data_IF_056355186703
#
_entry.id   IF_056355186703
#
_cell.length_a   1.000
_cell.length_b   1.000
_cell.length_c   1.000
_cell.angle_alpha   90.00
_cell.angle_beta   90.00
_cell.angle_gamma   90.00
#
_symmetry.space_group_name_H-M   'P 1'
#
loop_
_entity.id
_entity.type
_entity.pdbx_description
1 polymer ?
#
# COMPACT_ATOMS: atom_id res chain seq x y z
N UNK A 1 0.29 -13.35 -7.74
CA UNK A 1 -0.99 -13.20 -7.55
C UNK A 1 -1.51 -12.97 -6.16
N UNK A 2 -1.90 -11.36 -5.88
CA UNK A 2 -1.99 -11.13 -4.57
C UNK A 2 -3.74 -11.39 -3.92
N UNK A 3 -2.78 -12.52 -2.86
CA UNK A 3 -4.81 -13.17 -2.89
C UNK A 3 -4.91 -12.24 -1.83
N UNK A 4 -6.37 -12.00 -1.50
CA UNK A 4 -7.10 -11.13 -0.62
C UNK A 4 -7.72 -10.02 -0.51
N UNK A 5 -7.14 -9.41 -1.89
CA UNK A 5 -7.02 -7.45 -2.40
C UNK A 5 -8.42 -7.51 -2.37
N UNK A 6 -9.02 -6.44 -1.97
CA UNK A 6 -10.86 -6.53 -1.58
C UNK A 6 -11.18 -5.60 -3.34
N UNK A 7 -10.15 -4.80 -3.58
CA UNK A 7 -10.22 -3.76 -4.54
C UNK A 7 -8.65 -2.86 -5.53
N UNK A 8 -9.06 -2.86 -6.50
CA UNK A 8 -8.20 -2.67 -7.10
C UNK A 8 -6.94 -1.49 -7.05
N UNK A 9 -7.46 -0.61 -5.79
CA UNK A 9 -6.47 -0.06 -4.87
C UNK A 9 -5.78 -0.70 -4.37
N UNK A 10 -6.58 -1.87 -3.70
CA UNK A 10 -5.33 -2.12 -2.44
C UNK A 10 -4.84 -3.23 -3.23
N UNK A 11 -5.23 -3.69 -4.18
CA UNK A 11 -4.69 -4.96 -5.17
C UNK A 11 -2.95 -3.56 -5.88
N UNK A 12 -3.32 -2.84 -6.28
CA UNK A 12 -2.21 -1.68 -6.78
C UNK A 12 -1.04 -1.15 -5.85
N UNK A 13 -1.75 -0.99 -4.53
CA UNK A 13 -1.23 -0.28 -3.62
C UNK A 13 -0.23 -1.57 -2.61
N UNK A 14 -0.87 -3.16 -2.54
CA UNK A 14 -0.15 -3.75 -1.94
C UNK A 14 1.16 -4.44 -3.40
N UNK A 15 0.47 -4.63 -4.44
CA UNK A 15 2.08 -4.70 -5.90
C UNK A 15 2.90 -3.89 -5.74
N UNK A 16 2.68 -2.24 -5.37
CA UNK A 16 3.90 -1.44 -5.21
C UNK A 16 4.78 -1.72 -4.19
N UNK A 17 3.80 -2.23 -2.85
CA UNK A 17 5.32 -2.21 -2.12
C UNK A 17 5.79 -3.32 -2.20
N UNK A 18 4.97 -4.74 -2.33
CA UNK A 18 5.82 -5.79 -2.59
C UNK A 18 7.39 -6.03 -3.47
N UNK A 19 7.37 -5.20 -4.48
CA UNK A 19 7.91 -4.94 -5.31
C UNK A 19 9.63 -4.07 -4.66
N UNK A 20 8.79 -3.54 -3.60
CA UNK A 20 10.13 -2.37 -2.49
C UNK A 20 10.29 -2.66 -1.15
N UNK A 21 9.36 -3.67 -0.68
CA UNK A 21 9.76 -3.89 0.95
C UNK A 21 9.00 -5.66 1.04
N UNK A 22 10.07 -6.11 2.04
CA UNK A 22 9.59 -7.10 2.99
C UNK A 22 8.58 -7.30 3.54
N UNK A 23 7.53 -7.17 2.92
CA UNK A 23 6.78 -6.74 3.40
C UNK A 23 6.13 -7.53 5.45
N UNK A 24 7.04 -9.04 5.67
CA UNK A 24 6.99 -9.43 6.91
C UNK A 24 7.19 -8.31 7.90
N UNK A 25 7.57 -7.69 7.28
CA UNK A 25 8.26 -6.41 8.47
C UNK A 25 7.43 -5.37 8.47
N UNK A 26 5.92 -5.27 7.96
CA UNK A 26 5.26 -4.09 7.84
C UNK A 26 4.00 -4.13 8.15
N UNK A 27 3.45 -3.32 8.69
CA UNK A 27 1.78 -3.45 8.81
C UNK A 27 1.07 -2.32 7.90
N UNK A 28 0.05 -3.25 7.23
CA UNK A 28 -0.21 -2.29 5.94
C UNK A 28 -1.65 -2.32 6.58
N UNK A 29 -2.49 -0.96 6.48
CA UNK A 29 -3.85 -0.89 6.93
C UNK A 29 -3.93 -0.07 5.20
N UNK A 30 -5.14 -0.42 4.70
CA UNK A 30 -5.50 0.57 3.11
C UNK A 30 -7.38 0.63 4.01
N UNK A 31 -7.43 1.66 3.50
CA UNK A 31 -8.76 2.37 3.41
C UNK A 31 -8.97 3.43 1.95
N UNK A 32 -9.93 2.21 1.41
CA UNK A 32 -10.38 3.41 -0.24
C UNK A 32 -9.31 3.05 -0.57
N UNK A 33 -8.77 4.57 -1.81
CA UNK A 33 -7.87 4.39 -2.12
C UNK A 33 -6.54 5.18 -0.89
N UNK A 34 -6.47 5.43 -0.17
CA UNK A 34 -5.33 5.68 0.68
C UNK A 34 -4.65 4.32 1.49
N UNK A 35 -3.54 4.53 2.14
CA UNK A 35 -3.10 3.11 3.05
C UNK A 35 -1.94 4.00 3.76
N UNK A 36 -2.02 3.29 4.82
CA UNK A 36 -0.78 3.58 5.71
C UNK A 36 -0.06 2.00 6.13
N UNK A 37 1.42 2.74 5.46
CA UNK A 37 1.86 1.27 6.36
C UNK A 37 3.18 1.80 6.96
N UNK A 38 2.84 1.32 8.21
CA UNK A 38 3.55 0.67 9.58
C UNK A 38 5.14 -0.16 9.70
N UNK A 39 6.15 0.29 10.16
CA UNK A 39 7.06 -0.50 10.30
C UNK A 39 7.25 -1.34 11.53
N UNK A 40 8.35 -1.64 11.54
CA UNK A 40 8.54 -2.42 13.51
C UNK A 40 9.02 -1.60 14.59
N UNK A 41 9.34 -0.32 13.99
CA UNK A 41 9.60 0.78 14.58
C UNK A 41 8.65 1.59 15.26
N UNK A 42 7.76 1.80 14.63
CA UNK A 42 6.66 2.65 14.35
C UNK A 42 6.43 3.53 13.55
N UNK A 43 7.41 3.87 12.53
CA UNK A 43 7.78 4.75 11.36
C UNK A 43 6.40 4.35 10.41
N UNK A 44 6.08 5.76 9.85
CA UNK A 44 4.51 5.61 8.88
C UNK A 44 4.81 5.90 7.56
N UNK A 45 4.68 5.18 6.34
CA UNK A 45 4.55 5.43 4.96
C UNK A 45 3.12 5.45 4.81
N UNK A 46 2.36 7.24 4.04
CA UNK A 46 1.40 6.72 3.67
C UNK A 46 1.70 6.77 1.98
N UNK A 47 0.16 6.21 1.46
CA UNK A 47 0.09 6.05 0.33
C UNK A 47 -1.26 5.92 -0.52
N UNK A 48 -1.07 6.47 -1.68
CA UNK A 48 -2.41 6.96 -2.33
C UNK A 48 -2.19 6.12 -4.11
N UNK A 49 -3.19 5.42 -4.05
CA UNK A 49 -3.75 4.80 -5.38
C UNK A 49 -4.56 6.12 -6.07
N UNK A 50 -4.51 6.54 -7.06
CA UNK A 50 -4.71 7.32 -8.01
C UNK A 50 -5.35 6.65 -9.10
N UNK A 51 -6.54 7.13 -8.96
CA UNK A 51 -7.52 6.21 -10.45
C UNK A 51 -7.19 6.19 -11.77
N UNK A 52 -7.49 7.82 -12.03
CA UNK A 52 -7.59 8.13 -12.82
C UNK A 52 -6.07 7.41 -13.77
N UNK A 53 -5.10 8.07 -12.66
CA UNK A 53 -3.77 7.22 -13.41
C UNK A 53 -3.03 5.93 -13.32
N UNK A 54 -4.16 5.48 -12.46
CA UNK A 54 -4.07 3.77 -12.38
C UNK A 54 -2.86 3.23 -11.53
N UNK A 55 -1.83 4.47 -10.84
CA UNK A 55 -0.53 4.59 -10.16
C UNK A 55 -0.61 4.77 -9.02
N UNK A 56 0.21 3.94 -8.14
CA UNK A 56 0.29 4.36 -6.44
C UNK A 56 1.59 5.29 -5.82
N UNK A 57 1.26 6.53 -5.40
CA UNK A 57 2.40 7.29 -5.39
C UNK A 57 2.58 7.63 -3.30
N UNK A 58 3.34 7.89 -3.03
CA UNK A 58 3.97 8.36 -1.34
C UNK A 58 2.79 9.65 -1.31
N UNK A 59 2.59 9.84 -0.51
CA UNK A 59 1.45 11.33 0.23
C UNK A 59 2.49 11.47 1.49
N UNK A 60 2.74 12.80 2.12
CA UNK A 60 3.14 13.11 3.15
C UNK A 60 1.67 12.86 4.47
#
# INVERSE_FOLDING_TARGET
MIKGAKTIAEYAIRSYLENKFQMEKFRLQVDGNNAVLVDMNGDTLRLRYDSERRSVSIVE
#
